data_IF_263123270809
#
_entry.id   IF_263123270809
#
_cell.length_a   1.000
_cell.length_b   1.000
_cell.length_c   1.000
_cell.angle_alpha   90.00
_cell.angle_beta   90.00
_cell.angle_gamma   90.00
#
_symmetry.space_group_name_H-M   'P 1'
#
loop_
_entity.id
_entity.type
_entity.pdbx_description
1 polymer ?
#
# COMPACT_ATOMS: atom_id res chain seq x y z
N UNK A 1 15.16 -16.68 -12.45
CA UNK A 1 15.86 -16.34 -11.03
C UNK A 1 14.57 -17.47 -10.09
N UNK A 2 15.28 -18.39 -9.20
CA UNK A 2 14.59 -18.78 -8.20
C UNK A 2 15.30 -18.31 -6.70
N UNK A 3 13.68 -18.06 -6.06
CA UNK A 3 13.73 -16.85 -4.44
C UNK A 3 13.46 -17.70 -3.63
N UNK A 4 13.97 -18.77 -3.45
CA UNK A 4 13.83 -19.75 -2.14
C UNK A 4 14.01 -18.50 -0.66
N UNK A 5 12.77 -18.37 0.28
CA UNK A 5 12.61 -17.96 1.24
C UNK A 5 12.55 -19.40 2.44
N UNK A 6 12.44 -18.59 3.59
CA UNK A 6 12.38 -19.49 4.88
C UNK A 6 12.36 -18.87 5.97
N UNK A 7 11.24 -19.05 6.97
CA UNK A 7 10.66 -17.75 7.92
C UNK A 7 10.36 -18.75 9.36
N UNK A 8 11.17 -18.15 10.31
CA UNK A 8 10.46 -18.75 11.84
C UNK A 8 9.96 -17.75 12.60
N UNK A 9 9.10 -17.45 13.09
CA UNK A 9 8.47 -16.78 14.02
C UNK A 9 8.05 -17.49 15.48
N UNK A 10 8.08 -16.80 16.62
CA UNK A 10 7.76 -17.11 18.00
C UNK A 10 7.07 -15.40 18.79
N UNK A 11 6.24 -15.59 19.21
CA UNK A 11 5.39 -15.02 19.90
C UNK A 11 4.91 -15.14 20.96
N UNK A 12 5.14 -13.80 22.51
CA UNK A 12 4.25 -14.56 23.03
C UNK A 12 3.38 -12.69 23.83
N UNK A 13 2.11 -12.97 24.30
CA UNK A 13 1.44 -11.92 24.44
C UNK A 13 0.70 -12.55 26.01
N UNK A 14 0.79 -11.33 27.21
CA UNK A 14 0.14 -11.28 28.26
C UNK A 14 -1.02 -10.19 28.34
N UNK A 15 -1.78 -10.38 29.20
CA UNK A 15 -2.61 -9.32 29.24
C UNK A 15 -3.06 -9.81 30.92
N UNK A 16 -3.08 -8.15 31.88
CA UNK A 16 -3.70 -8.29 33.12
C UNK A 16 -4.39 -7.43 33.35
N UNK A 17 -5.31 -7.18 34.34
CA UNK A 17 -6.48 -6.72 33.99
C UNK A 17 -6.34 -6.10 35.39
N UNK A 18 -6.43 -4.80 35.98
CA UNK A 18 -6.56 -4.85 37.84
C UNK A 18 -7.47 -3.31 37.03
N UNK A 19 -8.65 -3.95 37.87
CA UNK A 19 -10.21 -3.26 38.31
C UNK A 19 -10.66 -2.61 36.75
N UNK A 20 -10.61 -1.28 36.45
CA UNK A 20 -11.02 -0.95 35.56
C UNK A 20 -10.08 -1.18 33.64
N UNK A 21 -8.69 -0.89 34.59
CA UNK A 21 -7.49 -1.22 33.56
C UNK A 21 -7.49 -2.78 33.11
N UNK A 22 -6.86 -2.63 31.55
CA UNK A 22 -6.42 -3.62 31.13
C UNK A 22 -5.06 -3.19 30.53
N UNK A 23 -4.12 -3.95 30.94
CA UNK A 23 -2.50 -3.89 30.45
C UNK A 23 -2.45 -5.54 29.34
N UNK A 24 -1.78 -5.03 28.18
CA UNK A 24 -1.14 -6.08 27.66
C UNK A 24 -0.12 -5.85 27.09
N UNK A 25 1.52 -6.70 27.05
CA UNK A 25 2.44 -6.24 26.34
C UNK A 25 2.83 -7.59 25.43
N UNK A 26 3.11 -7.51 24.41
CA UNK A 26 3.43 -8.23 23.56
C UNK A 26 4.93 -8.43 22.88
N UNK A 27 5.77 -9.43 22.70
CA UNK A 27 6.68 -9.76 21.80
C UNK A 27 6.44 -10.60 20.80
N UNK A 28 7.48 -10.49 19.57
CA UNK A 28 7.40 -11.13 18.52
C UNK A 28 9.00 -11.38 17.96
N UNK A 29 9.68 -12.53 17.92
CA UNK A 29 10.70 -12.79 16.89
C UNK A 29 10.42 -13.76 15.98
N UNK A 30 11.06 -12.85 14.93
CA UNK A 30 10.97 -13.56 13.33
C UNK A 30 12.69 -13.52 12.73
N UNK A 31 12.47 -15.19 12.17
CA UNK A 31 13.83 -15.46 12.03
C UNK A 31 13.44 -15.67 10.51
N UNK A 32 13.90 -14.78 9.52
CA UNK A 32 13.75 -14.48 7.88
C UNK A 32 14.81 -15.00 7.33
N UNK A 33 15.44 -15.95 6.42
CA UNK A 33 16.46 -16.16 5.64
C UNK A 33 15.63 -16.25 3.89
N UNK A 34 16.12 -15.09 2.97
CA UNK A 34 15.48 -14.91 1.93
C UNK A 34 17.13 -14.89 1.17
N UNK A 35 16.88 -15.59 0.18
CA UNK A 35 18.08 -16.29 -1.30
C UNK A 35 17.41 -16.44 -2.35
N UNK A 36 18.44 -15.69 -3.29
CA UNK A 36 18.07 -15.40 -4.81
C UNK A 36 19.44 -16.80 -5.29
N UNK A 37 18.63 -17.21 -6.18
CA UNK A 37 19.52 -17.66 -7.49
C UNK A 37 19.43 -16.97 -8.82
N UNK A 38 20.35 -17.18 -9.12
CA UNK A 38 19.81 -16.32 -11.02
C UNK A 38 20.78 -16.85 -11.77
N UNK A 39 20.86 -17.24 -13.30
CA UNK A 39 21.24 -17.22 -14.14
C UNK A 39 20.35 -16.97 -15.49
N UNK A 40 21.47 -15.66 -15.74
CA UNK A 40 21.02 -15.02 -16.67
C UNK A 40 22.15 -14.89 -17.85
N UNK A 41 21.38 -15.09 -18.78
CA UNK A 41 22.26 -14.46 -20.14
C UNK A 41 21.69 -13.16 -21.28
N UNK A 42 22.79 -12.57 -21.72
CA UNK A 42 22.30 -11.56 -22.53
C UNK A 42 23.44 -11.81 -24.01
N UNK A 43 23.10 -11.43 -24.95
CA UNK A 43 23.79 -11.03 -26.46
C UNK A 43 23.61 -10.34 -27.16
N UNK A 44 24.54 -9.91 -27.64
CA UNK A 44 24.38 -8.38 -29.12
C UNK A 44 25.11 -9.16 -29.68
N UNK A 45 24.73 -8.72 -30.97
CA UNK A 45 25.37 -8.66 -32.20
C UNK A 45 26.21 -7.43 -32.78
N UNK A 46 27.55 -7.19 -32.50
CA UNK A 46 28.10 -5.87 -33.04
C UNK A 46 28.79 -6.13 -34.13
N UNK A 47 29.18 -5.24 -35.04
CA UNK A 47 30.03 -5.13 -36.00
C UNK A 47 30.67 -4.15 -36.21
N UNK A 48 32.01 -3.57 -36.16
CA UNK A 48 32.81 -2.32 -35.98
C UNK A 48 33.26 -2.73 -37.86
N UNK A 49 32.59 -1.37 -38.32
CA UNK A 49 32.11 -1.18 -39.69
C UNK A 49 33.49 -1.08 -40.73
N UNK A 50 34.41 -0.58 -39.85
CA UNK A 50 35.80 -0.24 -40.21
C UNK A 50 36.52 -1.08 -40.49
N UNK A 51 36.70 -2.44 -38.98
CA UNK A 51 37.63 -2.60 -38.65
C UNK A 51 37.23 -4.84 -38.93
N UNK A 52 35.87 -4.75 -38.88
CA UNK A 52 35.22 -6.12 -38.84
C UNK A 52 34.25 -6.19 -40.39
N UNK A 53 34.71 -7.14 -40.96
CA UNK A 53 33.99 -7.86 -42.35
C UNK A 53 32.05 -8.39 -41.77
N UNK A 54 32.93 -8.89 -40.58
CA UNK A 54 31.36 -9.89 -40.10
C UNK A 54 30.74 -9.52 -38.78
N UNK A 55 29.70 -9.54 -38.63
CA UNK A 55 29.04 -9.30 -37.08
C UNK A 55 29.44 -10.61 -36.27
N UNK A 56 29.69 -10.38 -34.78
CA UNK A 56 30.73 -10.90 -33.94
C UNK A 56 29.12 -10.81 -32.96
N UNK A 57 28.76 -11.94 -31.95
CA UNK A 57 28.08 -12.02 -30.72
C UNK A 57 29.02 -12.07 -29.51
N UNK A 58 28.74 -10.73 -28.78
CA UNK A 58 28.95 -11.04 -27.81
C UNK A 58 27.76 -11.17 -26.35
N UNK A 59 28.21 -12.72 -26.59
CA UNK A 59 27.58 -13.47 -24.87
C UNK A 59 27.96 -13.06 -23.86
N UNK A 60 26.74 -12.40 -22.78
CA UNK A 60 27.34 -12.29 -21.20
C UNK A 60 26.27 -12.84 -20.31
N UNK A 61 26.79 -13.71 -19.81
CA UNK A 61 26.36 -14.93 -18.44
C UNK A 61 26.63 -14.63 -17.00
N UNK A 62 25.48 -14.60 -16.40
CA UNK A 62 25.94 -14.18 -15.37
C UNK A 62 24.99 -15.04 -14.31
N UNK A 63 25.67 -16.24 -13.68
CA UNK A 63 24.87 -16.86 -12.81
C UNK A 63 25.62 -17.06 -10.95
N UNK A 64 24.61 -17.10 -10.45
CA UNK A 64 25.29 -16.77 -8.90
C UNK A 64 24.12 -17.21 -7.87
N UNK A 65 24.60 -17.05 -6.73
CA UNK A 65 23.94 -17.42 -5.50
C UNK A 65 24.08 -16.71 -4.36
N UNK A 66 22.60 -15.75 -3.71
CA UNK A 66 22.95 -14.93 -2.43
C UNK A 66 22.18 -15.37 -1.57
N UNK A 67 22.40 -15.44 -0.29
CA UNK A 67 21.46 -15.32 0.61
C UNK A 67 21.76 -14.29 1.82
N UNK A 68 20.36 -13.83 2.26
CA UNK A 68 20.35 -12.69 3.83
C UNK A 68 19.74 -13.85 4.64
N UNK A 69 20.03 -13.36 5.95
CA UNK A 69 18.99 -13.78 7.31
C UNK A 69 19.17 -12.49 8.03
N UNK A 70 17.80 -12.28 8.42
CA UNK A 70 17.21 -11.02 9.12
C UNK A 70 16.43 -11.52 10.37
N UNK A 71 16.84 -10.85 11.51
CA UNK A 71 16.43 -11.25 12.98
C UNK A 71 15.79 -10.11 13.33
N UNK A 72 14.25 -10.04 13.77
CA UNK A 72 13.98 -8.79 14.26
C UNK A 72 12.92 -9.31 15.43
N UNK A 73 12.73 -8.30 16.33
CA UNK A 73 12.33 -8.39 17.34
C UNK A 73 11.11 -6.71 17.43
N UNK A 74 9.94 -7.40 17.35
CA UNK A 74 8.67 -6.54 17.19
C UNK A 74 8.07 -6.16 18.77
N UNK A 75 8.31 -5.16 19.72
CA UNK A 75 7.69 -4.96 20.81
C UNK A 75 6.25 -4.17 20.58
N UNK A 76 5.19 -4.97 21.49
CA UNK A 76 3.99 -4.36 21.49
C UNK A 76 3.72 -4.18 23.21
N UNK A 77 3.46 -2.61 23.34
CA UNK A 77 2.35 -2.30 24.66
C UNK A 77 0.90 -1.66 24.36
N UNK A 78 -0.26 -1.95 25.45
CA UNK A 78 -1.63 -1.09 24.65
C UNK A 78 -1.97 -1.41 26.64
N UNK A 79 -2.54 -0.14 26.68
CA UNK A 79 -3.55 0.19 27.78
C UNK A 79 -4.83 0.71 27.17
N UNK A 80 -5.83 -0.15 27.76
CA UNK A 80 -7.33 -0.11 27.87
C UNK A 80 -7.62 0.37 29.26
N UNK A 81 -8.58 1.68 29.01
CA UNK A 81 -9.57 1.69 30.49
C UNK A 81 -11.01 1.71 29.84
N UNK A 82 -12.00 0.86 31.03
CA UNK A 82 -13.12 1.04 30.55
C UNK A 82 -13.87 1.65 31.33
N UNK A 83 -14.49 2.51 30.27
CA UNK A 83 -15.44 3.75 30.51
C UNK A 83 -16.76 3.03 30.99
N UNK A 84 -18.05 3.41 31.79
CA UNK A 84 -19.37 3.42 31.76
C UNK A 84 -20.12 3.17 30.24
N UNK A 85 -19.61 3.36 29.54
CA UNK A 85 -20.39 3.11 28.09
C UNK A 85 -19.24 2.74 26.89
N UNK A 86 -18.15 2.35 27.27
CA UNK A 86 -17.35 1.50 26.59
C UNK A 86 -16.15 2.01 27.13
N UNK A 87 -15.50 1.85 26.00
CA UNK A 87 -13.16 1.78 26.32
C UNK A 87 -12.51 2.73 26.23
N UNK A 88 -11.27 3.36 26.69
CA UNK A 88 -10.75 4.28 25.73
C UNK A 88 -8.89 3.25 25.86
N UNK A 89 -8.57 2.95 24.90
CA UNK A 89 -6.94 2.58 24.59
C UNK A 89 -6.24 3.42 24.12
N UNK A 90 -4.23 3.28 24.34
CA UNK A 90 -3.58 3.76 23.70
C UNK A 90 -2.53 2.43 23.49
N UNK A 91 -1.86 2.35 22.59
CA UNK A 91 -1.18 1.09 22.08
C UNK A 91 0.14 1.98 21.31
N UNK A 92 1.39 1.53 21.36
CA UNK A 92 2.62 1.30 21.10
C UNK A 92 2.77 0.00 20.07
N UNK A 93 3.29 0.01 19.13
CA UNK A 93 3.36 -1.08 18.09
C UNK A 93 4.70 -1.27 17.20
N UNK A 94 5.75 -1.70 17.24
CA UNK A 94 6.56 -1.85 16.06
C UNK A 94 6.46 -3.19 15.44
N UNK A 95 6.21 -2.82 13.35
CA UNK A 95 6.52 -3.78 12.45
C UNK A 95 7.34 -3.21 11.61
N UNK A 96 7.97 -4.74 10.83
CA UNK A 96 8.33 -4.34 9.61
C UNK A 96 8.09 -4.75 8.62
N UNK A 97 8.76 -4.61 7.51
CA UNK A 97 8.79 -5.52 5.77
C UNK A 97 10.21 -6.16 6.03
N UNK A 98 10.33 -7.37 5.46
CA UNK A 98 11.67 -8.05 5.27
C UNK A 98 12.43 -7.31 4.26
N UNK A 99 13.80 -7.43 4.35
CA UNK A 99 14.39 -6.98 3.57
C UNK A 99 14.23 -8.25 2.31
N UNK A 100 15.17 -8.08 1.23
CA UNK A 100 15.33 -8.92 -0.23
C UNK A 100 16.33 -8.69 -0.81
N UNK A 101 15.73 -8.85 -2.44
CA UNK A 101 16.63 -8.62 -3.54
C UNK A 101 15.86 -7.86 -4.59
N UNK A 102 16.54 -7.19 -5.44
CA UNK A 102 16.32 -6.35 -6.53
C UNK A 102 16.41 -7.33 -7.94
N UNK A 103 15.23 -8.07 -8.81
CA UNK A 103 14.97 -8.73 -9.70
C UNK A 103 15.74 -7.75 -10.96
N UNK A 104 15.17 -7.05 -10.67
CA UNK A 104 14.72 -5.65 -11.98
C UNK A 104 16.42 -4.88 -11.96
N UNK A 105 17.10 -4.77 -11.22
CA UNK A 105 18.68 -4.53 -11.82
C UNK A 105 19.65 -4.92 -12.52
N UNK A 106 19.14 -6.40 -12.62
CA UNK A 106 19.88 -7.36 -13.90
C UNK A 106 19.93 -7.19 -15.01
N UNK A 107 19.11 -6.29 -15.83
CA UNK A 107 19.12 -5.95 -16.80
C UNK A 107 19.85 -4.59 -16.71
N UNK A 108 20.37 -4.20 -16.31
CA UNK A 108 21.59 -2.19 -16.03
C UNK A 108 22.65 -3.31 -15.94
N UNK A 109 22.75 -4.41 -14.87
CA UNK A 109 23.99 -5.44 -14.39
C UNK A 109 24.35 -6.11 -16.36
N UNK A 110 23.72 -6.69 -16.97
CA UNK A 110 24.01 -7.12 -17.83
C UNK A 110 24.09 -5.89 -19.01
N UNK A 111 23.92 -5.12 -19.15
CA UNK A 111 24.06 -3.88 -20.19
C UNK A 111 25.18 -3.59 -19.75
N UNK A 112 26.03 -3.11 -18.88
CA UNK A 112 26.95 -2.09 -18.19
C UNK A 112 28.28 -3.42 -18.56
N UNK A 113 27.70 -4.74 -18.30
CA UNK A 113 28.91 -5.75 -18.50
C UNK A 113 28.88 -6.04 -20.36
N UNK A 114 28.17 -5.93 -20.38
CA UNK A 114 27.91 -5.82 -22.31
C UNK A 114 28.83 -4.87 -22.82
N UNK A 115 28.46 -3.64 -22.08
CA UNK A 115 29.45 -2.49 -22.89
C UNK A 115 30.81 -2.44 -22.25
N UNK A 116 31.11 -2.88 -21.09
CA UNK A 116 32.79 -3.13 -20.92
C UNK A 116 33.06 -4.31 -21.65
N UNK A 117 32.59 -5.33 -21.90
CA UNK A 117 33.22 -6.59 -23.04
C UNK A 117 33.82 -6.19 -24.18
N UNK A 118 32.56 -4.78 -24.97
CA UNK A 118 32.56 -4.79 -26.53
C UNK A 118 34.08 -3.87 -26.71
N UNK A 119 33.91 -2.67 -25.43
CA UNK A 119 34.89 -2.04 -24.87
C UNK A 119 36.24 -2.20 -24.58
N UNK A 120 36.68 -3.59 -24.04
CA UNK A 120 37.43 -4.50 -24.44
C UNK A 120 37.94 -5.22 -25.50
N UNK A 121 37.10 -5.37 -25.91
CA UNK A 121 37.29 -6.33 -27.47
C UNK A 121 38.07 -5.33 -28.44
N UNK A 122 37.62 -4.15 -27.77
CA UNK A 122 37.68 -3.36 -28.92
C UNK A 122 39.42 -2.49 -28.89
N UNK A 123 40.09 -2.83 -27.38
CA UNK A 123 41.12 -2.62 -27.02
C UNK A 123 41.40 -1.62 -26.30
N UNK A 124 40.07 -1.15 -26.01
CA UNK A 124 40.28 -0.31 -24.52
C UNK A 124 40.14 -0.14 -23.57
N UNK A 125 41.30 -0.54 -22.51
CA UNK A 125 41.53 -0.52 -21.35
C UNK A 125 40.59 0.65 -20.43
N UNK A 126 40.14 0.39 -19.51
CA UNK A 126 39.97 1.57 -18.75
C UNK A 126 40.47 1.39 -17.43
N UNK A 127 41.78 2.27 -16.73
CA UNK A 127 42.65 2.25 -15.67
C UNK A 127 41.23 2.30 -14.16
N UNK A 128 40.86 1.26 -14.35
CA UNK A 128 40.03 1.16 -12.85
C UNK A 128 38.42 0.62 -13.25
N UNK A 129 37.81 0.11 -14.51
CA UNK A 129 36.64 -0.17 -14.36
C UNK A 129 36.91 -1.35 -15.09
N UNK A 130 36.88 -2.97 -13.98
CA UNK A 130 36.11 -3.60 -14.07
C UNK A 130 35.06 -3.08 -12.45
N UNK A 131 34.07 -2.13 -12.65
CA UNK A 131 33.31 -2.17 -11.59
C UNK A 131 33.08 -3.58 -11.18
N UNK A 132 33.72 -4.33 -10.17
CA UNK A 132 33.13 -4.87 -8.81
C UNK A 132 31.85 -4.25 -8.54
N UNK A 133 30.90 -4.27 -9.70
CA UNK A 133 29.86 -4.36 -9.15
C UNK A 133 29.87 -5.43 -7.88
N UNK A 134 29.70 -5.14 -6.41
CA UNK A 134 29.57 -5.74 -5.40
C UNK A 134 27.74 -6.18 -5.75
N UNK A 135 27.81 -6.81 -6.60
CA UNK A 135 26.35 -7.76 -6.87
C UNK A 135 25.48 -8.04 -5.68
N UNK A 136 25.90 -8.26 -4.58
CA UNK A 136 25.05 -8.49 -3.28
C UNK A 136 24.60 -7.66 -2.71
N UNK A 137 25.34 -6.08 -2.61
CA UNK A 137 25.24 -5.00 -2.52
C UNK A 137 24.28 -4.19 -3.24
N UNK A 138 24.55 -4.24 -4.84
CA UNK A 138 23.70 -3.96 -5.57
C UNK A 138 21.85 -4.80 -5.88
N UNK A 139 22.01 -5.75 -5.47
CA UNK A 139 21.01 -6.38 -5.82
C UNK A 139 19.84 -6.91 -4.47
N UNK A 140 20.60 -6.36 -3.19
CA UNK A 140 19.99 -6.50 -2.32
C UNK A 140 19.89 -5.28 -1.25
N UNK A 141 18.20 -5.00 -0.57
CA UNK A 141 18.09 -3.95 0.49
C UNK A 141 17.46 -4.73 1.80
N UNK A 142 17.43 -4.00 2.56
CA UNK A 142 17.45 -4.02 4.06
C UNK A 142 16.01 -4.06 4.68
N UNK A 143 15.46 -4.37 5.93
CA UNK A 143 14.09 -4.59 6.28
C UNK A 143 13.97 -3.16 6.53
N UNK A 144 12.80 -2.46 6.16
CA UNK A 144 12.07 -1.62 6.45
C UNK A 144 10.85 -1.34 7.97
N UNK A 145 11.14 -0.25 8.87
CA UNK A 145 10.79 -0.60 10.20
C UNK A 145 9.85 0.48 9.94
N UNK A 146 8.28 0.14 10.83
CA UNK A 146 7.64 1.27 11.13
C UNK A 146 6.90 1.16 12.88
N UNK A 147 7.31 2.08 13.68
CA UNK A 147 7.09 2.78 14.73
C UNK A 147 5.08 2.97 14.55
N UNK A 148 4.59 2.37 15.27
CA UNK A 148 2.58 3.09 14.85
C UNK A 148 2.60 3.15 17.03
N UNK A 149 1.91 4.91 17.11
CA UNK A 149 1.19 5.35 18.26
C UNK A 149 -0.22 5.27 17.76
N UNK A 150 -0.75 4.98 18.48
CA UNK A 150 -2.42 4.72 18.60
C UNK A 150 -2.82 5.24 19.94
N UNK A 151 -4.16 6.11 19.73
CA UNK A 151 -4.85 6.42 21.01
C UNK A 151 -6.05 6.87 20.59
N UNK A 152 -7.27 5.65 21.16
CA UNK A 152 -8.22 6.06 20.63
C UNK A 152 -9.93 5.62 21.63
N UNK A 153 -10.98 5.38 21.05
CA UNK A 153 -11.98 4.79 22.58
C UNK A 153 -13.21 3.83 21.25
N UNK A 154 -13.43 2.91 21.62
CA UNK A 154 -15.22 2.02 21.41
C UNK A 154 -15.88 2.77 22.77
N UNK A 155 -16.74 3.17 21.67
CA UNK A 155 -18.00 4.10 22.82
C UNK A 155 -19.48 3.38 21.97
N UNK A 156 -20.24 2.70 23.33
CA UNK A 156 -21.73 2.30 22.99
C UNK A 156 -22.51 3.29 23.75
N UNK A 157 -23.26 3.97 23.00
CA UNK A 157 -24.08 4.88 23.56
C UNK A 157 -25.84 5.01 22.93
N UNK A 158 -26.16 5.53 24.11
CA UNK A 158 -28.19 5.83 23.70
C UNK A 158 -28.66 4.17 23.49
N UNK A 159 -28.45 3.37 24.84
CA UNK A 159 -28.63 2.25 25.21
C UNK A 159 -28.23 1.01 23.92
N UNK A 160 -27.11 1.59 23.78
CA UNK A 160 -26.42 0.30 22.43
C UNK A 160 -27.12 0.75 21.31
N UNK A 161 -27.74 1.91 20.82
CA UNK A 161 -28.22 2.26 19.16
C UNK A 161 -26.65 3.02 18.64
N UNK A 162 -26.10 3.45 19.53
CA UNK A 162 -24.87 4.38 18.80
C UNK A 162 -23.80 3.79 19.06
N UNK A 163 -23.01 3.25 17.96
CA UNK A 163 -21.44 3.20 17.82
C UNK A 163 -20.77 3.75 17.11
N UNK A 164 -19.89 4.49 18.22
CA UNK A 164 -18.44 4.99 17.91
C UNK A 164 -17.24 4.49 18.28
N UNK A 165 -16.14 4.06 17.25
CA UNK A 165 -15.05 4.26 17.23
C UNK A 165 -14.22 5.65 16.73
N UNK A 166 -13.57 6.31 17.37
CA UNK A 166 -12.70 7.02 16.96
C UNK A 166 -11.04 6.65 17.70
N UNK A 167 -10.09 7.16 16.74
CA UNK A 167 -8.42 7.18 16.62
C UNK A 167 -7.81 8.17 16.47
N UNK A 168 -6.65 8.12 17.03
CA UNK A 168 -5.64 9.27 16.68
C UNK A 168 -4.20 8.25 16.40
N UNK A 169 -3.47 8.50 15.50
CA UNK A 169 -2.76 7.81 15.16
C UNK A 169 -1.09 8.54 14.60
N UNK A 170 -0.21 8.11 15.03
CA UNK A 170 0.85 8.55 14.43
C UNK A 170 1.91 7.55 13.97
N UNK A 171 2.45 7.40 13.33
CA UNK A 171 3.13 6.15 12.04
C UNK A 171 4.64 7.16 11.89
N UNK A 172 5.77 6.37 12.18
CA UNK A 172 7.11 6.91 11.45
C UNK A 172 7.82 5.44 10.84
N UNK A 173 7.85 5.94 9.97
CA UNK A 173 8.55 4.55 9.08
C UNK A 173 9.93 4.64 8.50
N UNK A 174 10.80 4.05 8.78
CA UNK A 174 12.32 4.10 8.76
C UNK A 174 12.69 3.17 7.90
N UNK A 175 13.99 3.59 7.16
CA UNK A 175 14.42 2.49 5.77
C UNK A 175 13.58 2.00 4.95
N UNK A 176 12.62 2.75 4.42
CA UNK A 176 11.39 2.95 3.79
C UNK A 176 11.97 1.84 2.05
N UNK A 177 11.21 0.87 2.18
CA UNK A 177 12.03 0.08 0.62
C UNK A 177 11.21 1.26 -0.90
N UNK A 178 11.70 1.99 -1.18
CA UNK A 178 11.44 2.65 -2.21
C UNK A 178 11.84 2.03 -3.93
N UNK A 179 11.07 2.02 -4.91
CA UNK A 179 11.61 1.88 -6.26
C UNK A 179 12.07 3.20 -6.66
N UNK A 180 13.78 3.30 -6.55
CA UNK A 180 14.23 4.54 -7.35
C UNK A 180 15.73 3.84 -8.53
N UNK A 181 15.70 5.09 -9.13
CA UNK A 181 16.89 4.73 -10.48
C UNK A 181 18.00 4.27 -9.75
N UNK A 182 18.77 4.02 -10.59
CA UNK A 182 20.26 3.24 -10.37
C UNK A 182 21.24 4.56 -10.34
N UNK A 183 22.26 4.74 -9.27
CA UNK A 183 22.58 6.00 -9.20
C UNK A 183 23.32 6.59 -10.71
N UNK A 184 23.33 8.02 -10.79
CA UNK A 184 23.71 8.28 -12.45
C UNK A 184 22.83 7.87 -13.32
N UNK A 185 21.49 7.14 -13.10
CA UNK A 185 20.84 6.64 -14.40
C UNK A 185 19.73 7.31 -14.34
N UNK A 186 18.74 7.45 -15.69
CA UNK A 186 17.69 7.78 -15.75
C UNK A 186 16.99 6.35 -16.51
N UNK A 187 17.41 5.37 -16.57
CA UNK A 187 16.68 4.21 -17.06
C UNK A 187 16.95 3.04 -15.64
N UNK A 188 16.55 1.91 -15.74
CA UNK A 188 16.58 0.71 -15.01
C UNK A 188 15.88 1.02 -13.55
N UNK A 189 15.44 0.39 -12.71
CA UNK A 189 15.22 0.32 -11.37
C UNK A 189 15.11 -0.29 -10.32
N UNK A 190 15.52 0.18 -9.13
CA UNK A 190 15.88 -1.03 -8.07
C UNK A 190 14.83 -0.29 -6.51
N UNK A 191 14.90 -1.47 -5.89
CA UNK A 191 14.55 -1.26 -4.80
C UNK A 191 15.28 -0.44 -3.21
N UNK A 192 15.48 0.63 -3.01
CA UNK A 192 16.09 0.78 -2.35
C UNK A 192 15.65 1.31 -0.58
N UNK A 193 16.52 1.23 0.41
CA UNK A 193 16.13 1.66 1.67
C UNK A 193 16.17 3.20 1.90
N UNK A 194 15.76 3.77 0.85
CA UNK A 194 16.01 5.58 0.67
C UNK A 194 14.94 6.24 1.63
N UNK A 195 14.02 5.88 2.26
CA UNK A 195 12.95 6.63 2.73
C UNK A 195 12.68 6.69 4.13
N UNK A 196 12.49 7.84 4.74
CA UNK A 196 11.52 8.01 5.96
C UNK A 196 10.26 8.78 5.63
N UNK A 197 9.66 8.02 6.06
CA UNK A 197 8.30 8.77 5.64
C UNK A 197 7.38 8.87 7.58
N UNK A 198 6.39 9.65 7.50
CA UNK A 198 5.83 10.08 8.88
C UNK A 198 4.34 10.39 8.11
N UNK A 199 3.49 9.39 8.79
CA UNK A 199 2.17 9.51 8.65
C UNK A 199 1.00 9.47 10.11
N UNK A 200 0.40 10.83 9.95
CA UNK A 200 -0.44 11.06 11.37
C UNK A 200 -2.02 11.51 11.08
N UNK A 201 -2.78 10.66 11.89
CA UNK A 201 -3.90 11.37 11.55
C UNK A 201 -5.37 11.19 12.44
N UNK A 202 -6.71 11.31 12.22
CA UNK A 202 -7.44 10.48 12.75
C UNK A 202 -8.44 9.97 12.14
N UNK A 203 -9.34 8.78 13.12
CA UNK A 203 -9.99 8.25 12.26
C UNK A 203 -11.47 8.13 12.92
N UNK A 204 -12.79 8.21 12.79
CA UNK A 204 -14.10 8.06 13.11
C UNK A 204 -15.04 7.55 12.53
N UNK A 205 -15.50 6.89 13.16
CA UNK A 205 -16.54 6.15 12.68
C UNK A 205 -17.79 5.42 13.57
N UNK A 206 -19.07 5.75 12.88
CA UNK A 206 -20.43 5.80 13.86
C UNK A 206 -21.45 5.21 13.15
N UNK A 207 -22.04 4.32 13.53
CA UNK A 207 -22.98 3.37 13.43
C UNK A 207 -24.14 3.25 14.40
N UNK A 208 -25.33 4.14 13.76
CA UNK A 208 -26.39 4.65 14.47
C UNK A 208 -27.40 3.71 13.54
N UNK A 209 -28.02 2.46 14.79
CA UNK A 209 -29.30 1.53 14.63
C UNK A 209 -30.76 2.11 15.26
N UNK A 210 -31.88 2.56 15.07
CA UNK A 210 -33.03 2.84 15.62
C UNK A 210 -34.15 2.21 15.00
N UNK A 211 -35.27 0.96 15.64
CA UNK A 211 -35.78 0.87 14.96
C UNK A 211 -35.79 0.68 12.99
N UNK A 212 -36.20 0.58 12.52
CA UNK A 212 -35.64 0.39 10.74
C UNK A 212 -35.00 1.42 10.32
N UNK A 213 -34.26 2.80 10.87
CA UNK A 213 -33.40 2.91 10.58
C UNK A 213 -32.17 2.91 10.64
N UNK A 214 -30.91 3.12 9.78
CA UNK A 214 -29.25 2.48 9.97
C UNK A 214 -28.88 3.78 9.35
N UNK A 215 -27.84 4.44 10.02
CA UNK A 215 -26.84 5.04 9.84
C UNK A 215 -25.52 4.63 9.87
N UNK A 216 -24.86 5.25 8.62
CA UNK A 216 -23.38 4.76 9.14
C UNK A 216 -22.45 6.18 8.53
N UNK A 217 -21.81 6.50 9.21
CA UNK A 217 -20.82 7.55 8.75
C UNK A 217 -19.63 7.10 9.33
N UNK A 218 -18.43 7.51 8.38
CA UNK A 218 -16.95 7.31 8.43
C UNK A 218 -15.80 8.79 8.14
N UNK A 219 -15.28 8.89 8.66
CA UNK A 219 -14.18 9.86 8.53
C UNK A 219 -12.93 9.78 8.66
N UNK A 220 -11.94 9.97 7.85
CA UNK A 220 -10.38 9.49 7.88
C UNK A 220 -9.54 10.60 7.51
N UNK A 221 -8.76 11.23 8.45
CA UNK A 221 -7.64 12.72 8.27
C UNK A 221 -6.40 11.81 8.31
N UNK A 222 -5.88 12.09 7.06
CA UNK A 222 -4.21 11.64 7.08
C UNK A 222 -3.37 12.66 6.39
N UNK A 223 -2.03 12.56 7.24
CA UNK A 223 -1.30 13.63 6.64
C UNK A 223 0.39 12.65 6.59
N UNK A 224 0.17 11.76 5.93
CA UNK A 224 1.33 11.37 5.30
C UNK A 224 2.31 12.37 3.99
N UNK A 225 3.79 12.04 4.68
CA UNK A 225 4.75 12.82 4.11
C UNK A 225 6.58 12.32 3.97
N UNK A 226 7.02 12.49 2.99
CA UNK A 226 8.57 11.97 3.65
C UNK A 226 9.11 13.36 4.14
N UNK A 227 9.82 12.41 5.08
CA UNK A 227 10.56 13.00 6.22
C UNK A 227 12.37 13.12 5.12
N UNK A 228 12.46 12.14 4.90
CA UNK A 228 13.75 12.48 4.25
C UNK A 228 13.35 11.37 2.87
N UNK A 229 13.84 11.51 1.75
CA UNK A 229 13.14 10.95 0.43
C UNK A 229 14.28 11.09 -0.75
N UNK A 230 15.55 10.88 -1.36
CA UNK A 230 16.10 11.20 -2.23
C UNK A 230 15.98 10.12 -3.32
N UNK A 231 15.68 10.03 -4.26
CA UNK A 231 16.12 9.27 -5.24
C UNK A 231 16.97 8.83 -6.29
N UNK A 232 17.93 9.51 -5.66
CA UNK A 232 19.43 9.64 -6.61
C UNK A 232 19.61 10.43 -7.84
N UNK A 233 18.05 11.55 -8.42
CA UNK A 233 17.91 12.46 -9.34
C UNK A 233 17.43 13.42 -8.34
N UNK A 234 16.14 13.48 -7.66
CA UNK A 234 15.45 14.71 -7.33
C UNK A 234 15.33 14.29 -5.49
N UNK A 235 15.33 15.37 -4.54
CA UNK A 235 15.14 15.49 -3.26
C UNK A 235 13.37 15.58 -3.13
N UNK A 236 12.50 14.47 -2.41
CA UNK A 236 11.17 14.64 -2.34
C UNK A 236 11.01 14.87 -0.91
N UNK A 237 12.10 15.48 0.17
CA UNK A 237 11.47 15.59 1.49
C UNK A 237 10.74 17.17 1.61
N UNK A 238 9.62 16.46 2.39
CA UNK A 238 8.64 17.33 2.97
C UNK A 238 7.59 16.97 2.12
N UNK A 239 7.72 16.54 0.69
CA UNK A 239 6.51 16.25 0.49
C UNK A 239 5.35 15.42 0.40
N UNK A 240 4.21 15.72 -0.15
CA UNK A 240 3.32 14.38 0.20
C UNK A 240 3.57 12.99 -0.38
N UNK A 241 3.20 11.18 0.64
CA UNK A 241 3.73 10.36 0.19
C UNK A 241 2.16 10.53 -0.93
N UNK A 242 2.56 9.61 -2.13
CA UNK A 242 1.51 9.63 -3.29
C UNK A 242 0.83 8.85 -2.93
N UNK A 243 -0.96 9.31 -3.74
CA UNK A 243 -1.93 7.60 -3.28
C UNK A 243 -2.26 7.84 -1.89
N UNK A 244 -2.22 8.72 -0.94
CA UNK A 244 -2.57 8.89 0.09
C UNK A 244 -3.89 9.90 0.38
N UNK A 245 -4.98 10.08 0.06
CA UNK A 245 -5.46 11.01 0.36
C UNK A 245 -5.90 11.88 1.51
N UNK A 246 -5.90 12.56 1.95
CA UNK A 246 -5.65 14.18 2.96
C UNK A 246 -7.06 13.74 3.74
N UNK A 247 -8.29 13.42 3.22
CA UNK A 247 -9.44 13.37 3.86
C UNK A 247 -10.44 12.20 2.98
N UNK A 248 -11.23 11.26 3.71
CA UNK A 248 -11.90 10.29 3.40
C UNK A 248 -12.75 10.50 4.18
N UNK A 249 -14.25 10.67 3.44
CA UNK A 249 -15.60 10.20 3.89
C UNK A 249 -16.63 9.60 3.67
N UNK A 250 -17.61 9.14 4.29
CA UNK A 250 -18.50 8.48 3.91
C UNK A 250 -19.40 8.27 4.60
N UNK A 251 -20.97 8.63 3.89
CA UNK A 251 -22.22 8.24 4.45
C UNK A 251 -23.42 7.92 4.12
N UNK A 252 -23.78 6.88 4.81
CA UNK A 252 -24.99 6.36 4.52
C UNK A 252 -26.08 6.14 5.48
N UNK A 253 -27.32 5.87 4.57
CA UNK A 253 -28.38 6.11 5.38
C UNK A 253 -29.06 4.73 4.47
N UNK A 254 -29.79 3.81 5.51
CA UNK A 254 -30.54 2.57 5.30
C UNK A 254 -31.81 2.90 5.96
N UNK A 255 -32.95 2.79 5.25
CA UNK A 255 -34.56 2.37 6.10
C UNK A 255 -35.48 1.53 5.43
N UNK A 256 -35.69 0.93 6.19
CA UNK A 256 -36.76 -0.49 5.88
C UNK A 256 -38.53 0.20 6.25
N UNK A 257 -39.26 -0.57 4.83
CA UNK A 257 -40.69 -0.31 5.11
C UNK A 257 -40.90 -1.65 5.35
N UNK A 258 -41.58 -2.08 6.87
CA UNK A 258 -41.94 -3.52 6.52
C UNK A 258 -43.43 -3.09 6.09
N UNK A 259 -44.00 -4.37 5.66
CA UNK A 259 -45.16 -4.15 4.61
C UNK A 259 -46.07 -5.38 5.41
N UNK A 260 -47.49 -5.07 5.90
CA UNK A 260 -48.15 -6.38 6.14
C UNK A 260 -48.76 -6.66 5.50
N UNK A 261 -48.53 -7.01 4.26
CA UNK A 261 -49.31 -7.59 2.87
C UNK A 261 -48.84 -9.16 2.90
N UNK A 262 -49.32 -9.82 1.93
CA UNK A 262 -49.46 -11.38 1.58
C UNK A 262 -47.92 -11.33 0.31
N UNK A 263 -47.80 -9.92 -0.04
CA UNK A 263 -47.22 -9.83 -1.43
C UNK A 263 -45.82 -9.66 -1.39
N UNK A 264 -45.21 -9.00 -0.77
CA UNK A 264 -43.97 -8.29 0.01
C UNK A 264 -44.17 -8.28 1.62
N UNK A 265 -42.81 -8.35 1.92
CA UNK A 265 -42.48 -8.49 3.35
C UNK A 265 -41.65 -7.09 4.20
N UNK A 266 -40.91 -6.32 2.96
CA UNK A 266 -40.48 -5.11 3.37
C UNK A 266 -39.82 -4.32 2.08
N UNK A 267 -39.38 -3.41 1.86
CA UNK A 267 -39.09 -2.41 1.17
C UNK A 267 -37.98 -1.95 1.75
N UNK A 268 -36.42 -1.90 1.10
CA UNK A 268 -35.02 -1.48 1.43
C UNK A 268 -34.99 -0.27 0.84
N UNK A 269 -34.81 0.92 1.61
CA UNK A 269 -33.79 1.83 0.60
C UNK A 269 -32.83 2.44 1.19
N UNK A 270 -31.62 2.51 0.03
CA UNK A 270 -30.55 3.11 0.80
C UNK A 270 -29.65 4.27 -0.13
N UNK A 271 -29.64 5.33 0.98
CA UNK A 271 -28.61 6.09 0.41
C UNK A 271 -27.07 6.01 0.36
N UNK A 272 -26.18 5.87 -0.37
CA UNK A 272 -24.83 6.05 0.30
C UNK A 272 -24.31 6.84 -0.42
N UNK A 273 -23.15 7.83 0.29
CA UNK A 273 -22.28 8.83 -0.46
C UNK A 273 -20.53 8.40 -0.01
N UNK A 274 -19.61 8.66 -0.97
CA UNK A 274 -18.27 8.38 -0.29
C UNK A 274 -17.89 10.30 -1.17
N UNK A 275 -16.97 10.53 -0.28
CA UNK A 275 -16.21 11.85 -0.87
C UNK A 275 -14.70 11.53 -0.22
N UNK A 276 -13.70 11.68 -1.36
CA UNK A 276 -12.26 12.01 -1.30
C UNK A 276 -11.54 12.48 -1.85
N UNK A 277 -11.32 13.17 -0.55
CA UNK A 277 -10.21 14.88 -0.55
C UNK A 277 -9.06 14.62 -1.50
N UNK A 278 -7.99 15.92 -1.58
CA UNK A 278 -7.08 16.10 -2.43
C UNK A 278 -6.22 14.58 -2.12
N UNK A 279 -5.85 13.99 -3.41
CA UNK A 279 -4.64 13.22 -3.21
C UNK A 279 -3.66 13.41 -4.57
N UNK A 280 -2.46 13.65 -4.12
CA UNK A 280 -1.06 13.46 -4.73
C UNK A 280 -0.67 12.07 -5.58
N UNK A 281 -0.52 12.15 -7.22
CA UNK A 281 -0.16 11.10 -7.68
C UNK A 281 0.99 10.85 -8.19
N UNK A 282 2.09 12.12 -8.05
CA UNK A 282 3.57 12.03 -8.14
C UNK A 282 4.03 12.61 -6.89
N UNK A 283 5.38 11.79 -6.64
CA UNK A 283 6.23 12.03 -5.90
C UNK A 283 6.25 14.05 -5.67
N UNK A 284 7.02 14.31 -6.67
CA UNK A 284 6.86 16.05 -6.89
C UNK A 284 5.92 16.76 -6.17
N UNK A 285 4.32 15.94 -6.28
CA UNK A 285 3.16 16.88 -5.38
C UNK A 285 2.80 17.73 -6.80
N UNK A 286 3.09 17.98 -8.04
CA UNK A 286 2.64 18.44 -9.43
C UNK A 286 1.10 17.98 -10.18
N UNK A 287 1.04 16.57 -9.46
CA UNK A 287 -0.40 16.23 -10.23
C UNK A 287 -0.91 15.75 -9.21
N UNK A 288 -2.23 16.16 -9.27
CA UNK A 288 -2.98 16.07 -7.89
C UNK A 288 -4.35 15.99 -8.33
N UNK A 289 -5.20 15.01 -7.82
CA UNK A 289 -7.07 15.32 -7.97
C UNK A 289 -7.56 16.12 -6.79
N UNK A 290 -8.26 17.44 -7.15
CA UNK A 290 -9.28 17.54 -6.05
C UNK A 290 -9.94 16.85 -5.83
N UNK A 291 -11.25 17.17 -4.36
CA UNK A 291 -12.45 16.53 -4.24
C UNK A 291 -13.06 16.19 -4.86
N UNK A 292 -13.30 14.66 -4.57
CA UNK A 292 -14.21 14.15 -5.74
C UNK A 292 -15.91 13.07 -4.67
N UNK A 293 -16.57 13.56 -5.35
CA UNK A 293 -17.88 13.16 -4.78
C UNK A 293 -18.58 11.95 -5.52
N UNK A 294 -19.01 10.98 -4.80
CA UNK A 294 -19.72 9.61 -5.48
C UNK A 294 -20.80 9.07 -4.51
N UNK A 295 -21.90 9.57 -4.79
CA UNK A 295 -23.33 9.87 -4.63
C UNK A 295 -23.73 7.59 -4.96
N UNK A 296 -24.23 7.51 -4.36
CA UNK A 296 -25.02 5.92 -4.78
C UNK A 296 -26.03 5.93 -4.10
N UNK A 297 -27.02 4.70 -4.98
CA UNK A 297 -27.93 4.57 -4.38
C UNK A 297 -28.55 2.73 -4.60
N UNK A 298 -29.59 1.75 -3.73
CA UNK A 298 -30.38 0.93 -3.86
C UNK A 298 -31.63 1.08 -3.30
N UNK A 299 -32.44 0.43 -4.37
CA UNK A 299 -33.92 0.05 -3.68
C UNK A 299 -33.82 -1.80 -3.74
N UNK A 300 -34.95 -2.32 -2.68
CA UNK A 300 -34.68 -3.68 -2.84
C UNK A 300 -36.01 -4.02 -2.06
N UNK A 301 -36.52 -5.22 -2.85
CA UNK A 301 -38.47 -5.92 -2.10
C UNK A 301 -37.73 -7.21 -1.30
N UNK A 302 -37.94 -7.36 -0.64
CA UNK A 302 -37.92 -8.90 0.00
C UNK A 302 -39.36 -9.08 0.06
N UNK A 303 -39.20 -10.97 -0.54
CA UNK A 303 -40.45 -11.59 0.10
C UNK A 303 -40.05 -13.01 0.14
N UNK A 304 -40.12 -13.56 1.11
CA UNK A 304 -39.67 -14.89 1.90
C UNK A 304 -38.02 -15.12 1.76
N UNK A 305 -37.88 -16.38 0.92
CA UNK A 305 -36.26 -15.88 0.40
C UNK A 305 -35.42 -15.43 -0.37
N UNK A 306 -36.92 -14.79 -1.07
CA UNK A 306 -35.99 -13.85 -2.27
C UNK A 306 -35.76 -12.13 -2.35
N UNK A 307 -34.80 -11.88 -2.74
CA UNK A 307 -34.51 -10.45 -2.50
C UNK A 307 -34.47 -9.55 -3.90
N UNK A 308 -35.19 -9.27 -4.58
CA UNK A 308 -34.60 -8.26 -5.71
C UNK A 308 -34.58 -7.04 -5.81
N UNK A 309 -33.54 -6.17 -6.43
CA UNK A 309 -33.22 -4.52 -6.14
C UNK A 309 -32.58 -4.25 -7.39
N UNK A 310 -33.01 -3.37 -7.77
CA UNK A 310 -31.89 -1.61 -8.71
C UNK A 310 -31.06 -1.34 -8.16
N UNK A 311 -29.79 -1.39 -8.09
CA UNK A 311 -29.05 0.12 -7.69
C UNK A 311 -28.47 0.99 -8.65
N UNK A 312 -27.78 1.98 -8.27
CA UNK A 312 -26.46 2.67 -8.84
C UNK A 312 -25.74 3.21 -8.31
N UNK A 313 -24.37 3.31 -9.02
CA UNK A 313 -23.48 4.02 -8.26
C UNK A 313 -22.48 4.94 -9.17
N UNK A 314 -22.40 5.93 -8.37
CA UNK A 314 -22.09 7.47 -9.07
C UNK A 314 -22.87 8.35 -10.04
N UNK A 315 -24.03 8.19 -9.25
CA UNK A 315 -25.77 8.52 -9.75
C UNK A 315 -25.26 10.22 -10.00
N UNK A 316 -24.01 10.54 -9.98
CA UNK A 316 -23.85 12.07 -10.66
C UNK A 316 -22.68 12.40 -11.64
N UNK A 317 -22.35 11.25 -12.27
CA UNK A 317 -21.42 11.11 -13.17
C UNK A 317 -20.16 11.95 -13.01
N UNK A 318 -19.63 11.73 -11.77
CA UNK A 318 -18.38 12.24 -11.33
C UNK A 318 -17.38 11.74 -12.18
N UNK A 319 -16.76 12.61 -13.15
CA UNK A 319 -15.28 12.32 -13.64
C UNK A 319 -13.97 12.43 -12.35
N UNK A 320 -13.37 11.11 -12.51
CA UNK A 320 -12.62 10.95 -11.33
C UNK A 320 -11.05 9.92 -11.85
N UNK A 321 -9.62 10.18 -11.25
CA UNK A 321 -8.70 9.47 -11.61
C UNK A 321 -8.82 8.76 -10.23
N UNK A 322 -8.29 6.95 -10.98
CA UNK A 322 -8.49 6.20 -9.86
C UNK A 322 -6.29 5.75 -9.62
N UNK A 323 -5.69 5.86 -10.65
CA UNK A 323 -4.42 5.61 -10.63
C UNK A 323 -3.88 6.67 -11.84
N UNK A 324 -2.38 6.67 -11.65
CA UNK A 324 -1.77 7.58 -12.43
C UNK A 324 -0.43 6.63 -12.95
N UNK A 325 0.42 6.60 -14.12
CA UNK A 325 1.64 6.31 -14.67
C UNK A 325 2.09 7.13 -15.40
N UNK A 326 3.58 7.30 -15.76
CA UNK A 326 4.06 7.42 -16.31
C UNK A 326 4.84 6.40 -17.01
N UNK A 327 5.11 6.63 -18.60
CA UNK A 327 5.52 5.53 -19.76
C UNK A 327 6.17 6.98 -20.79
N UNK A 328 7.62 6.49 -21.01
CA UNK A 328 8.43 6.75 -21.94
C UNK A 328 7.99 8.78 -22.05
N UNK A 329 8.50 8.82 -20.92
CA UNK A 329 8.06 10.37 -20.92
C UNK A 329 6.51 10.97 -20.89
N UNK A 330 5.44 10.16 -21.00
CA UNK A 330 4.34 10.74 -21.43
C UNK A 330 3.12 10.54 -19.84
N UNK A 331 2.95 11.46 -19.22
CA UNK A 331 1.51 10.80 -18.38
C UNK A 331 0.16 10.43 -18.83
N UNK A 332 0.29 9.28 -18.63
CA UNK A 332 -1.90 8.47 -18.00
C UNK A 332 -2.55 8.43 -16.79
N UNK A 333 -3.45 8.27 -17.27
CA UNK A 333 -4.73 8.19 -16.13
C UNK A 333 -5.61 7.05 -15.60
N UNK A 334 -5.75 6.09 -15.08
CA UNK A 334 -7.14 5.97 -15.11
C UNK A 334 -7.97 5.94 -14.36
N UNK A 335 -9.14 6.28 -15.78
CA UNK A 335 -10.41 7.16 -15.53
C UNK A 335 -10.93 6.13 -14.19
N UNK A 336 -11.63 6.80 -13.17
CA UNK A 336 -12.90 5.71 -12.46
C UNK A 336 -13.88 5.80 -13.00
N UNK A 337 -14.43 4.35 -12.81
CA UNK A 337 -15.92 3.87 -13.40
C UNK A 337 -17.31 5.34 -13.34
N UNK A 338 -17.81 5.03 -14.42
CA UNK A 338 -18.97 6.17 -14.97
C UNK A 338 -19.99 6.01 -14.46
N UNK A 339 -21.14 6.41 -14.29
CA UNK A 339 -22.38 6.36 -13.72
C UNK A 339 -22.36 4.62 -14.47
N UNK A 340 -22.82 3.64 -13.10
CA UNK A 340 -23.68 2.55 -13.53
C UNK A 340 -24.96 1.98 -12.77
N UNK A 341 -25.89 1.56 -13.40
CA UNK A 341 -26.58 0.91 -12.85
C UNK A 341 -26.83 -0.44 -13.21
N UNK A 342 -27.71 -1.12 -12.26
CA UNK A 342 -27.82 -2.66 -12.19
C UNK A 342 -29.19 -3.18 -11.59
N UNK A 343 -29.57 -4.70 -11.87
CA UNK A 343 -30.21 -5.43 -11.31
C UNK A 343 -29.55 -6.75 -10.11
N UNK A 344 -29.91 -6.65 -8.96
CA UNK A 344 -30.21 -8.02 -8.11
C UNK A 344 -30.62 -8.89 -8.27
N UNK A 345 -30.59 -10.17 -7.97
CA UNK A 345 -31.66 -11.03 -7.65
C UNK A 345 -31.07 -12.06 -6.13
N UNK A 346 -31.35 -12.34 -5.02
CA UNK A 346 -30.28 -12.85 -4.10
C UNK A 346 -31.36 -13.70 -3.45
N UNK A 347 -31.12 -15.30 -3.12
CA UNK A 347 -32.58 -16.35 -2.79
C UNK A 347 -31.27 -17.06 -1.83
N UNK A 348 -32.12 -16.72 -0.63
CA UNK A 348 -31.67 -16.90 0.70
C UNK A 348 -31.95 -19.12 1.15
N UNK A 349 -31.31 -19.76 0.78
CA UNK A 349 -32.20 -21.26 0.83
C UNK A 349 -31.80 -21.37 2.10
#
# INVERSE_FOLDING_TARGET
FKLPAFGMSLYHQSDMKAGRWKFVAGIRFDYERTAIRYSNFAGINYRFTLTMPEYKLLPVEMDGRQSKAFFEVMPKVAVMYATGVGNLYATVAQGYKAGGYNTQIFSDILQNRIMSRMMSDLGIYFSGSEPGYDVESAISYQPEYSWNYEAGGHFRLFDGKLFVDAALFYIDCRNQQLTVFPPGKTTGRLMSNAGRTRSFGAELSANYRYKNLHLTGNYGHTNAKFIVFDDGNEDYSGKRVPYAPIHTVSASCEYRVDLSGKWMDYILFNVGWQGVGKIYWNEDNTISQPFYSLPNAYVALKKGSVIIGLWGKNLIETDYTTFYFKSVGNSFVQRGKPLQTGVFLTINL
#
